data_IF_118541372125
#
_entry.id   IF_118541372125
#
_cell.length_a   1.000
_cell.length_b   1.000
_cell.length_c   1.000
_cell.angle_alpha   90.00
_cell.angle_beta   90.00
_cell.angle_gamma   90.00
#
_symmetry.space_group_name_H-M   'P 1'
#
loop_
_entity.id
_entity.type
_entity.pdbx_description
1 polymer ?
#
# COMPACT_ATOMS: atom_id res chain seq x y z
N UNK A 1 22.48 13.93 -10.90
CA UNK A 1 21.93 12.52 -10.42
C UNK A 1 21.84 12.24 -11.40
N UNK A 2 20.72 12.88 -12.53
CA UNK A 2 20.29 11.62 -13.84
C UNK A 2 20.79 10.94 -15.03
N UNK A 3 22.44 11.06 -14.80
CA UNK A 3 23.44 10.60 -16.08
C UNK A 3 23.79 9.07 -14.90
N UNK A 4 23.62 9.16 -13.67
CA UNK A 4 24.05 7.79 -12.91
C UNK A 4 22.23 6.72 -12.98
N UNK A 5 21.32 7.07 -13.11
CA UNK A 5 20.41 5.52 -13.43
C UNK A 5 20.05 5.53 -14.82
N UNK A 6 20.57 6.41 -15.88
CA UNK A 6 20.54 5.49 -17.39
C UNK A 6 21.43 5.10 -17.80
N UNK A 7 22.40 4.65 -16.61
CA UNK A 7 24.00 3.56 -16.79
C UNK A 7 23.59 2.26 -16.47
N UNK A 8 23.02 2.50 -15.33
CA UNK A 8 22.58 1.19 -14.01
C UNK A 8 21.58 0.38 -14.68
N UNK A 9 20.41 1.17 -15.90
CA UNK A 9 19.36 0.51 -16.61
C UNK A 9 19.72 -0.17 -17.53
N UNK A 10 20.88 0.07 -18.43
CA UNK A 10 21.38 -0.54 -19.13
C UNK A 10 22.39 -1.40 -18.73
N UNK A 11 22.83 -1.79 -18.06
CA UNK A 11 24.02 -2.86 -17.39
C UNK A 11 22.95 -3.93 -16.92
N UNK A 12 21.40 -3.82 -16.65
CA UNK A 12 20.86 -5.02 -16.09
C UNK A 12 20.02 -5.52 -17.36
N UNK A 13 20.17 -4.93 -18.85
CA UNK A 13 19.24 -5.73 -19.68
C UNK A 13 20.69 -6.38 -20.71
N UNK A 14 22.16 -5.88 -20.25
CA UNK A 14 23.02 -6.59 -21.20
C UNK A 14 23.71 -8.09 -20.66
N UNK A 15 23.18 -8.17 -19.27
CA UNK A 15 23.60 -9.46 -18.45
C UNK A 15 22.08 -10.94 -18.34
N UNK A 16 20.82 -9.99 -19.08
CA UNK A 16 20.26 -11.52 -19.05
C UNK A 16 20.48 -11.92 -20.50
N UNK A 17 20.81 -11.17 -21.57
CA UNK A 17 20.44 -11.91 -22.72
C UNK A 17 21.96 -13.19 -22.78
N UNK A 18 22.83 -13.17 -22.14
CA UNK A 18 23.81 -14.10 -22.27
C UNK A 18 23.60 -15.29 -21.51
N UNK A 19 22.62 -15.59 -20.47
CA UNK A 19 22.35 -16.81 -20.09
C UNK A 19 21.89 -17.74 -20.76
N UNK A 20 21.32 -17.57 -22.02
CA UNK A 20 19.94 -17.94 -22.61
C UNK A 20 20.68 -19.50 -23.83
N UNK A 21 21.91 -19.22 -24.01
CA UNK A 21 22.48 -19.97 -25.58
C UNK A 21 23.34 -20.83 -24.69
N UNK A 22 23.13 -21.36 -23.67
CA UNK A 22 24.45 -22.09 -22.72
C UNK A 22 24.07 -24.01 -22.48
N UNK A 23 22.42 -23.89 -22.91
CA UNK A 23 21.68 -24.70 -22.31
C UNK A 23 21.18 -25.78 -23.58
N UNK A 24 21.24 -25.89 -24.29
CA UNK A 24 20.78 -26.91 -25.35
C UNK A 24 21.81 -27.95 -26.26
N UNK A 25 22.37 -28.48 -25.02
CA UNK A 25 22.94 -29.69 -26.12
C UNK A 25 23.07 -30.95 -24.43
N UNK A 26 22.44 -32.44 -24.73
CA UNK A 26 22.37 -33.33 -24.56
C UNK A 26 21.22 -33.45 -22.99
N UNK A 27 20.41 -34.40 -23.32
CA UNK A 27 19.49 -35.43 -22.72
C UNK A 27 19.17 -35.88 -24.37
N UNK A 28 19.42 -37.12 -24.36
CA UNK A 28 18.90 -38.31 -25.11
C UNK A 28 18.05 -39.16 -24.31
N UNK A 29 17.25 -39.68 -25.28
CA UNK A 29 16.17 -40.59 -25.15
C UNK A 29 16.54 -41.63 -24.48
N UNK A 30 15.54 -42.44 -23.35
CA UNK A 30 15.23 -43.63 -23.26
C UNK A 30 14.18 -44.06 -22.89
N UNK A 31 12.96 -44.46 -23.91
CA UNK A 31 12.09 -45.09 -23.49
C UNK A 31 11.66 -46.28 -23.19
N UNK A 32 11.22 -46.35 -21.93
CA UNK A 32 10.95 -47.75 -21.60
C UNK A 32 9.62 -47.98 -21.23
N UNK A 33 8.94 -48.74 -22.40
CA UNK A 33 7.57 -49.33 -21.63
C UNK A 33 6.98 -49.66 -20.46
N UNK A 34 6.37 -49.60 -19.72
CA UNK A 34 5.42 -50.33 -18.90
C UNK A 34 4.04 -50.40 -18.75
N UNK A 35 3.66 -51.64 -19.32
CA UNK A 35 2.36 -51.99 -18.87
C UNK A 35 1.41 -50.86 -18.15
N UNK A 36 0.38 -51.13 -18.84
CA UNK A 36 -1.04 -51.07 -18.11
C UNK A 36 -1.56 -51.61 -16.76
N UNK A 37 -1.50 -51.30 -15.45
CA UNK A 37 -2.14 -52.04 -14.40
C UNK A 37 -3.73 -51.55 -14.10
N UNK A 38 -4.50 -51.98 -14.64
CA UNK A 38 -6.22 -51.88 -13.93
C UNK A 38 -5.91 -51.96 -12.37
N UNK A 39 -6.27 -51.05 -11.95
CA UNK A 39 -6.77 -51.45 -10.20
C UNK A 39 -7.95 -50.68 -10.01
N UNK A 40 -8.67 -51.57 -9.62
CA UNK A 40 -10.41 -51.69 -9.25
C UNK A 40 -10.80 -50.96 -8.26
N UNK A 41 -12.13 -49.65 -8.37
CA UNK A 41 -12.20 -49.19 -7.27
C UNK A 41 -13.27 -50.35 -6.54
N UNK A 42 -12.39 -49.50 -5.25
CA UNK A 42 -13.21 -50.09 -3.64
C UNK A 42 -13.94 -48.64 -3.47
N UNK A 43 -15.03 -48.89 -3.56
CA UNK A 43 -16.51 -48.11 -2.92
C UNK A 43 -16.02 -48.53 -1.73
N UNK A 44 -15.86 -47.13 -0.31
CA UNK A 44 -16.34 -46.82 1.15
C UNK A 44 -17.55 -46.24 0.92
N UNK A 45 -18.75 -46.74 1.15
CA UNK A 45 -19.73 -46.33 1.68
C UNK A 45 -20.11 -47.48 3.01
N UNK A 46 -20.11 -46.58 4.45
CA UNK A 46 -21.06 -46.66 5.42
C UNK A 46 -19.97 -46.87 6.56
N UNK A 47 -19.87 -46.05 7.40
CA UNK A 47 -20.25 -46.20 8.91
C UNK A 47 -20.58 -44.71 9.38
N UNK A 48 -22.07 -45.01 9.97
CA UNK A 48 -22.72 -43.63 10.11
C UNK A 48 -22.75 -44.62 11.94
N UNK A 49 -21.71 -43.47 12.85
CA UNK A 49 -22.27 -44.36 14.20
C UNK A 49 -22.86 -42.78 14.58
N UNK A 50 -23.89 -43.34 15.31
CA UNK A 50 -24.52 -42.34 16.26
C UNK A 50 -23.79 -42.39 17.42
N UNK A 51 -23.36 -41.08 17.95
CA UNK A 51 -22.66 -40.48 19.28
C UNK A 51 -23.97 -39.04 19.74
N UNK A 52 -24.82 -39.01 19.85
CA UNK A 52 -25.29 -38.18 20.92
C UNK A 52 -24.83 -37.44 21.96
N UNK A 53 -23.67 -36.90 21.89
CA UNK A 53 -23.36 -35.53 23.19
C UNK A 53 -24.09 -33.67 22.83
N UNK A 54 -24.82 -33.41 23.89
CA UNK A 54 -25.55 -32.05 24.01
C UNK A 54 -24.53 -31.22 23.76
N UNK A 55 -25.15 -30.31 22.55
CA UNK A 55 -24.42 -28.82 22.04
C UNK A 55 -24.32 -27.76 23.04
N UNK A 56 -23.34 -26.99 23.60
CA UNK A 56 -23.98 -25.81 24.44
C UNK A 56 -24.41 -25.26 23.73
N UNK A 57 -25.49 -24.45 23.94
CA UNK A 57 -25.99 -23.42 23.20
C UNK A 57 -25.42 -21.99 23.04
N UNK A 58 -25.50 -21.64 22.40
CA UNK A 58 -24.86 -20.18 22.52
C UNK A 58 -24.13 -19.40 21.41
N UNK A 59 -24.51 -19.70 19.90
CA UNK A 59 -23.96 -18.86 19.19
C UNK A 59 -24.88 -18.61 18.15
N UNK A 60 -25.54 -17.64 18.12
CA UNK A 60 -26.93 -17.41 17.04
C UNK A 60 -26.00 -16.84 15.99
N UNK A 61 -26.45 -17.14 14.73
CA UNK A 61 -25.68 -16.65 13.35
C UNK A 61 -24.86 -15.12 13.68
N UNK A 62 -23.62 -15.12 13.13
CA UNK A 62 -23.13 -13.45 13.36
C UNK A 62 -24.33 -12.61 12.21
N UNK A 63 -24.79 -12.10 12.96
CA UNK A 63 -25.85 -10.75 11.75
C UNK A 63 -24.31 -9.77 11.43
N UNK A 64 -23.83 -10.06 10.22
CA UNK A 64 -22.92 -9.23 9.75
C UNK A 64 -23.78 -7.99 9.69
N UNK A 65 -23.36 -7.36 10.97
CA UNK A 65 -24.06 -5.66 10.73
C UNK A 65 -23.38 -5.13 9.48
N UNK A 66 -24.07 -4.81 8.58
CA UNK A 66 -23.62 -3.92 7.59
C UNK A 66 -22.78 -3.28 7.95
N UNK A 67 -21.40 -2.75 7.31
CA UNK A 67 -20.51 -1.99 7.70
C UNK A 67 -21.00 -0.06 7.68
N UNK A 68 -21.40 0.68 8.51
CA UNK A 68 -21.85 2.05 8.58
C UNK A 68 -21.68 2.56 6.96
N UNK A 69 -22.45 3.02 7.02
CA UNK A 69 -22.39 3.50 5.51
C UNK A 69 -21.05 5.09 5.59
N UNK A 70 -20.15 5.05 4.68
CA UNK A 70 -19.10 5.81 5.15
C UNK A 70 -19.76 7.46 5.28
N UNK A 71 -19.03 7.41 6.56
CA UNK A 71 -19.89 9.08 6.57
C UNK A 71 -19.05 9.92 5.71
N UNK A 72 -19.42 11.25 5.19
CA UNK A 72 -18.59 12.16 4.41
C UNK A 72 -17.25 12.35 5.57
N UNK A 73 -16.27 12.69 5.03
CA UNK A 73 -15.00 12.94 5.88
C UNK A 73 -15.14 13.87 6.20
N UNK A 74 -15.83 14.62 7.56
CA UNK A 74 -15.85 16.23 8.02
C UNK A 74 -14.83 16.74 8.14
N UNK A 75 -14.38 18.00 7.54
CA UNK A 75 -13.44 19.43 7.80
C UNK A 75 -13.37 19.06 8.90
N UNK A 76 -12.11 18.99 9.68
CA UNK A 76 -11.69 19.06 11.09
C UNK A 76 -11.81 20.25 11.76
N UNK A 77 -12.33 20.58 12.92
CA UNK A 77 -11.75 21.42 13.56
C UNK A 77 -10.38 21.83 14.21
N UNK A 78 -10.56 23.08 14.75
CA UNK A 78 -9.27 23.33 15.23
C UNK A 78 -8.63 22.48 16.42
N UNK A 79 -9.84 22.12 17.46
CA UNK A 79 -9.45 21.44 18.41
C UNK A 79 -9.17 19.88 18.05
N UNK A 80 -9.48 19.27 17.17
CA UNK A 80 -9.49 18.06 16.54
C UNK A 80 -8.22 18.09 16.02
N UNK A 81 -7.46 19.12 15.55
CA UNK A 81 -6.76 19.06 14.69
C UNK A 81 -5.64 19.22 15.68
N UNK A 82 -5.66 20.05 16.68
CA UNK A 82 -4.48 20.16 17.84
C UNK A 82 -4.76 18.44 18.66
N UNK A 83 -5.99 17.98 19.00
CA UNK A 83 -5.72 16.91 19.53
C UNK A 83 -5.19 15.57 18.84
N UNK A 84 -5.09 15.40 17.51
CA UNK A 84 -4.42 14.60 16.71
C UNK A 84 -3.24 14.86 16.74
N UNK A 85 -2.69 16.15 16.39
CA UNK A 85 -1.16 16.31 16.53
C UNK A 85 -0.54 16.38 17.66
N UNK A 86 -1.32 16.56 19.03
CA UNK A 86 -0.78 16.06 20.00
C UNK A 86 -0.74 14.49 20.37
N UNK A 87 -1.34 13.66 19.96
CA UNK A 87 -1.08 12.71 19.94
C UNK A 87 -0.32 11.93 18.84
N UNK A 88 0.01 12.37 17.34
CA UNK A 88 0.65 11.99 17.01
C UNK A 88 2.30 12.59 17.65
N UNK A 89 2.68 13.53 18.16
CA UNK A 89 3.55 14.32 18.76
C UNK A 89 4.22 12.57 19.82
N UNK A 90 3.02 12.61 20.84
CA UNK A 90 3.20 11.51 21.70
C UNK A 90 3.88 10.28 21.48
N UNK A 91 3.25 9.65 20.01
CA UNK A 91 3.45 8.49 20.01
C UNK A 91 5.19 8.68 19.08
N UNK A 92 5.13 9.60 18.45
CA UNK A 92 6.96 9.94 17.76
C UNK A 92 7.57 10.20 19.05
N UNK A 93 7.14 10.48 19.70
CA UNK A 93 8.83 10.92 21.36
C UNK A 93 8.47 9.40 22.10
N UNK A 94 7.44 8.72 21.67
CA UNK A 94 8.04 6.77 22.47
C UNK A 94 7.84 6.17 21.65
N UNK A 95 8.72 6.95 20.31
CA UNK A 95 8.96 5.66 19.45
C UNK A 95 10.40 4.85 19.54
N UNK A 96 11.32 6.06 19.97
CA UNK A 96 12.69 5.42 20.80
C UNK A 96 13.54 6.31 19.58
N UNK A 97 13.00 6.88 18.28
CA UNK A 97 13.88 6.93 16.88
C UNK A 97 13.55 8.78 17.08
N UNK A 98 14.85 9.26 16.57
CA UNK A 98 15.40 10.91 16.20
C UNK A 98 14.02 11.36 15.64
N UNK A 99 13.17 12.71 16.36
CA UNK A 99 12.34 12.94 16.25
C UNK A 99 12.69 13.92 14.51
N UNK A 100 11.96 13.65 13.83
CA UNK A 100 11.76 14.29 12.23
C UNK A 100 10.75 15.35 12.12
N UNK A 101 10.85 16.61 12.25
CA UNK A 101 9.52 17.34 11.92
C UNK A 101 9.96 17.82 10.11
N UNK A 102 8.60 17.57 9.47
CA UNK A 102 7.92 18.08 8.29
C UNK A 102 6.85 19.03 8.25
N UNK A 103 7.43 20.22 7.59
CA UNK A 103 6.21 21.03 7.08
C UNK A 103 5.55 20.91 5.94
N UNK A 104 4.46 20.85 6.09
CA UNK A 104 3.65 20.71 4.65
C UNK A 104 2.60 21.48 3.56
N UNK A 105 2.98 21.74 2.70
CA UNK A 105 1.99 22.15 2.01
C UNK A 105 0.58 21.53 1.36
N UNK A 106 -0.04 21.88 0.74
CA UNK A 106 -1.40 21.35 -0.08
C UNK A 106 -1.47 22.15 -1.13
N UNK A 107 -1.65 21.64 -2.45
CA UNK A 107 -2.32 22.44 -3.64
C UNK A 107 -3.02 21.39 -4.38
N UNK A 108 -3.70 21.94 -5.72
CA UNK A 108 -4.15 21.09 -6.99
C UNK A 108 -4.20 21.65 -7.79
N UNK A 109 -3.96 20.88 -8.82
CA UNK A 109 -3.89 21.05 -10.47
C UNK A 109 -5.13 21.33 -10.90
N UNK A 110 -5.48 22.48 -11.18
CA UNK A 110 -7.24 22.53 -12.12
C UNK A 110 -8.28 22.38 -10.23
N UNK A 111 -9.76 22.90 -11.24
CA UNK A 111 -11.04 22.60 -10.15
C UNK A 111 -10.80 21.39 -9.86
N UNK A 112 -9.99 20.51 -9.14
CA UNK A 112 -10.30 19.89 -8.87
C UNK A 112 -10.77 19.49 -7.39
N UNK A 113 -12.04 18.65 -7.53
CA UNK A 113 -13.22 18.55 -5.87
C UNK A 113 -12.40 19.42 -4.88
N UNK A 114 -13.18 19.18 -3.58
CA UNK A 114 -13.07 19.55 -2.87
C UNK A 114 -11.76 19.44 -1.84
N UNK A 115 -10.62 20.24 -2.50
CA UNK A 115 -9.49 20.64 -1.69
C UNK A 115 -9.08 20.40 -0.04
N UNK A 116 -10.63 20.51 0.59
CA UNK A 116 -10.40 20.86 1.61
C UNK A 116 -10.31 18.83 2.54
N UNK A 117 -11.14 18.45 1.95
CA UNK A 117 -11.45 17.01 1.80
C UNK A 117 -10.16 16.48 1.86
N UNK A 118 -9.06 16.68 0.56
CA UNK A 118 -8.35 16.34 0.95
C UNK A 118 -7.11 16.39 1.72
N UNK A 119 -6.97 17.87 2.25
CA UNK A 119 -6.38 18.27 2.95
C UNK A 119 -6.59 17.62 4.42
N UNK A 120 -7.98 17.58 5.03
CA UNK A 120 -7.90 16.88 6.10
C UNK A 120 -7.98 15.36 6.36
N UNK A 121 -7.55 14.69 4.78
CA UNK A 121 -7.78 13.06 4.72
C UNK A 121 -5.51 13.50 5.33
N UNK A 122 -5.22 14.16 4.17
CA UNK A 122 -3.61 14.48 4.72
C UNK A 122 -3.41 14.18 6.07
N UNK A 123 -4.12 15.29 6.31
CA UNK A 123 -3.81 15.54 7.81
C UNK A 123 -4.14 14.40 8.75
N UNK A 124 -5.01 13.78 8.82
CA UNK A 124 -5.47 12.66 9.70
C UNK A 124 -4.97 11.38 9.49
N UNK A 125 -4.04 11.48 7.95
CA UNK A 125 -3.25 10.34 7.81
C UNK A 125 -1.73 10.56 8.52
N UNK A 126 -1.09 11.34 8.62
CA UNK A 126 -0.36 11.43 8.44
C UNK A 126 0.90 12.06 10.15
N UNK A 127 -0.38 12.41 10.78
CA UNK A 127 -0.60 12.46 12.14
C UNK A 127 -1.47 11.42 13.05
N UNK A 128 -1.40 10.56 12.14
CA UNK A 128 -2.02 8.73 12.85
C UNK A 128 -1.19 8.51 13.82
N UNK A 129 -1.56 7.92 14.95
CA UNK A 129 -1.08 7.14 15.58
C UNK A 129 -0.56 5.85 15.14
N UNK A 130 -0.87 5.19 14.22
CA UNK A 130 -0.85 3.66 13.17
C UNK A 130 0.41 3.83 12.24
N UNK A 131 0.43 5.46 11.95
CA UNK A 131 1.55 5.75 10.70
C UNK A 131 2.47 6.28 10.83
N UNK A 132 3.41 7.02 10.37
CA UNK A 132 4.86 7.39 10.03
C UNK A 132 5.28 8.24 11.73
N UNK A 133 4.54 8.61 12.37
CA UNK A 133 4.71 9.21 13.91
C UNK A 133 5.29 7.79 14.62
N UNK A 134 5.08 6.41 14.15
CA UNK A 134 5.92 5.57 14.73
C UNK A 134 7.44 5.53 14.30
N UNK A 135 7.57 6.34 13.11
CA UNK A 135 8.84 5.97 12.87
C UNK A 135 9.42 7.87 13.65
N UNK A 136 8.86 8.07 14.51
CA UNK A 136 9.69 9.14 15.14
C UNK A 136 9.57 10.37 13.79
N UNK A 137 8.70 10.40 12.86
CA UNK A 137 8.55 11.18 11.59
C UNK A 137 6.80 12.54 12.50
N UNK A 138 6.88 13.98 12.16
CA UNK A 138 6.33 14.80 12.70
C UNK A 138 5.54 15.57 11.77
N UNK A 139 4.48 16.11 11.46
CA UNK A 139 3.63 17.00 10.69
C UNK A 139 2.70 18.07 10.64
N UNK A 140 3.23 19.04 10.25
CA UNK A 140 2.36 20.22 10.32
C UNK A 140 2.05 20.96 8.95
N UNK A 141 1.11 21.52 9.10
CA UNK A 141 0.50 22.28 7.85
C UNK A 141 1.42 23.80 7.92
N UNK A 142 2.17 24.25 6.73
CA UNK A 142 2.92 25.35 7.05
C UNK A 142 2.20 26.68 6.20
N UNK A 143 1.44 25.98 4.71
CA UNK A 143 0.82 27.09 4.16
C UNK A 143 1.93 27.62 2.88
N UNK A 144 3.30 27.92 3.69
CA UNK A 144 4.65 28.24 2.57
C UNK A 144 5.95 28.02 3.27
N UNK A 145 6.83 27.49 2.82
CA UNK A 145 8.30 27.46 3.28
C UNK A 145 7.80 25.72 3.82
N UNK A 146 7.61 25.27 2.56
CA UNK A 146 7.29 23.41 3.19
C UNK A 146 8.27 22.64 2.34
N UNK A 147 8.60 21.12 3.62
CA UNK A 147 9.98 20.50 3.29
C UNK A 147 9.17 19.39 2.41
N UNK A 148 8.25 19.18 1.80
CA UNK A 148 7.09 18.76 1.19
C UNK A 148 6.16 19.53 0.49
N UNK A 149 5.19 19.39 -0.60
CA UNK A 149 4.06 19.68 -1.02
C UNK A 149 2.91 18.51 -1.46
N UNK A 150 2.02 18.26 -0.95
CA UNK A 150 1.16 17.43 -0.92
C UNK A 150 0.30 18.04 -2.26
N UNK A 151 0.07 17.38 -3.75
CA UNK A 151 -0.77 18.05 -4.86
C UNK A 151 -1.67 16.93 -5.12
N UNK A 152 -2.95 16.91 -5.34
CA UNK A 152 -3.84 16.42 -5.66
C UNK A 152 -4.08 16.65 -7.17
N UNK A 153 -3.46 16.12 -8.55
CA UNK A 153 -3.72 16.15 -9.37
C UNK A 153 -4.33 15.61 -10.65
N UNK A 154 -5.02 16.13 -11.74
CA UNK A 154 -5.51 15.30 -12.71
C UNK A 154 -4.89 14.29 -13.63
N UNK A 155 -5.48 13.53 -13.87
CA UNK A 155 -4.93 11.85 -14.18
C UNK A 155 -3.72 12.69 -15.40
N UNK A 156 -4.17 13.29 -16.47
CA UNK A 156 -3.97 14.20 -17.81
C UNK A 156 -2.53 14.95 -17.30
N UNK A 157 -2.40 15.43 -15.92
CA UNK A 157 -1.71 16.29 -15.90
C UNK A 157 -0.17 15.75 -14.68
N UNK A 158 -0.40 14.61 -15.02
CA UNK A 158 0.42 13.87 -13.87
C UNK A 158 2.22 13.72 -14.79
N UNK A 159 1.82 13.45 -16.24
CA UNK A 159 3.07 13.52 -16.75
C UNK A 159 4.21 14.85 -16.78
N UNK A 160 3.33 15.63 -16.82
CA UNK A 160 3.83 17.00 -16.79
C UNK A 160 5.40 17.26 -15.65
N UNK A 161 4.66 16.73 -14.00
CA UNK A 161 5.66 16.67 -13.12
C UNK A 161 6.97 16.06 -13.31
N UNK A 162 7.01 14.97 -14.14
CA UNK A 162 8.27 13.98 -14.52
C UNK A 162 7.84 12.98 -15.92
N UNK A 163 8.74 12.47 -16.60
CA UNK A 163 8.50 11.09 -17.33
C UNK A 163 8.60 10.48 -16.67
N UNK A 164 8.93 10.32 -15.06
CA UNK A 164 8.45 9.03 -14.01
C UNK A 164 7.21 8.55 -14.36
N UNK A 165 6.39 9.87 -13.83
CA UNK A 165 4.90 9.96 -13.43
C UNK A 165 3.84 9.06 -14.31
N UNK A 166 2.75 8.75 -14.21
CA UNK A 166 1.81 8.45 -15.37
C UNK A 166 0.92 8.72 -14.95
N UNK A 167 -0.31 8.80 -15.76
CA UNK A 167 -1.71 9.48 -15.67
C UNK A 167 -2.25 8.42 -15.12
N UNK A 168 -1.65 6.99 -14.81
CA UNK A 168 -2.18 5.75 -14.05
C UNK A 168 -1.68 6.04 -12.48
N UNK A 169 -1.15 6.08 -12.20
CA UNK A 169 -0.61 5.93 -10.70
C UNK A 169 0.06 7.47 -10.03
N UNK A 170 0.06 7.78 -8.85
CA UNK A 170 0.29 8.53 -8.44
C UNK A 170 1.50 8.50 -8.08
N UNK A 171 2.80 9.40 -8.01
CA UNK A 171 4.48 9.85 -7.72
C UNK A 171 4.83 10.56 -6.61
N UNK A 172 6.45 10.44 -6.81
CA UNK A 172 7.02 10.87 -5.88
C UNK A 172 7.77 11.98 -6.65
N UNK A 173 8.27 13.30 -6.99
CA UNK A 173 9.05 14.04 -7.60
C UNK A 173 9.92 15.08 -6.51
N UNK A 174 11.11 14.73 -5.97
CA UNK A 174 12.11 15.82 -5.03
C UNK A 174 10.91 16.31 -4.21
N UNK A 175 10.04 16.85 -3.48
CA UNK A 175 9.64 17.33 -2.92
C UNK A 175 8.57 17.41 -2.90
N UNK A 176 7.81 16.82 -3.98
CA UNK A 176 6.48 16.75 -4.37
C UNK A 176 5.58 15.53 -4.00
N UNK A 177 4.59 15.42 -3.48
CA UNK A 177 4.11 14.24 -3.17
C UNK A 177 2.84 14.42 -4.07
N UNK A 178 2.38 13.73 -5.14
CA UNK A 178 1.66 14.21 -6.07
C UNK A 178 1.03 12.64 -6.53
N UNK A 179 -0.43 13.19 -6.04
CA UNK A 179 -1.94 12.26 -5.82
C UNK A 179 -2.73 12.38 -7.15
N UNK A 180 -2.62 11.41 -7.70
CA UNK A 180 -3.71 11.37 -8.90
C UNK A 180 -5.19 10.88 -8.30
N UNK A 181 -5.47 11.96 -9.25
CA UNK A 181 -7.02 12.52 -8.74
C UNK A 181 -8.07 11.29 -8.96
N UNK A 182 -7.62 10.56 -9.96
CA UNK A 182 -8.68 9.31 -10.56
C UNK A 182 -8.84 8.17 -9.40
N UNK A 183 -7.10 8.03 -8.84
CA UNK A 183 -7.12 7.18 -7.61
C UNK A 183 -7.55 7.41 -6.43
N UNK A 184 -7.74 8.83 -6.36
CA UNK A 184 -8.39 9.30 -4.71
C UNK A 184 -9.50 9.22 -5.10
N UNK A 185 -10.37 9.10 -5.88
CA UNK A 185 -11.65 9.47 -6.18
C UNK A 185 -11.88 7.71 -6.06
N UNK A 186 -11.52 7.21 -6.41
CA UNK A 186 -12.46 5.25 -6.90
C UNK A 186 -11.24 4.32 -6.36
N UNK A 187 -10.04 4.24 -6.25
CA UNK A 187 -9.17 3.34 -5.16
C UNK A 187 -8.65 2.87 -7.11
N UNK A 188 -8.37 1.82 -6.57
CA UNK A 188 -7.88 0.71 -7.64
C UNK A 188 -8.90 -0.65 -8.00
N UNK A 189 -8.90 -1.16 -8.92
CA UNK A 189 -9.78 -2.94 -9.11
C UNK A 189 -9.23 -3.68 -7.91
N UNK A 190 -7.41 -4.04 -8.04
CA UNK A 190 -7.36 -4.82 -7.18
C UNK A 190 -7.34 -4.28 -5.64
N UNK A 191 -7.14 -3.42 -5.24
CA UNK A 191 -7.57 -2.75 -4.04
C UNK A 191 -9.36 -3.30 -3.43
N UNK A 192 -9.80 -2.95 -4.20
CA UNK A 192 -11.06 -2.89 -3.90
C UNK A 192 -11.94 -4.81 -3.46
N UNK A 193 -11.59 -5.53 -4.83
CA UNK A 193 -11.31 -6.84 -4.56
C UNK A 193 -11.01 -7.59 -3.74
N UNK A 194 -9.76 -6.92 -3.16
CA UNK A 194 -9.18 -7.51 -2.08
C UNK A 194 -10.18 -7.13 -0.63
N UNK A 195 -10.79 -6.26 -0.67
CA UNK A 195 -11.76 -5.84 0.48
C UNK A 195 -11.38 -4.39 1.32
N UNK A 196 -10.56 -3.95 0.00
CA UNK A 196 -10.40 -2.44 0.91
C UNK A 196 -11.22 -1.45 0.49
N UNK A 197 -11.48 -0.58 1.19
CA UNK A 197 -12.27 0.77 0.85
C UNK A 197 -11.56 1.59 0.29
N UNK A 198 -12.38 2.67 -0.16
CA UNK A 198 -12.11 3.81 -1.08
C UNK A 198 -11.77 4.87 0.05
N UNK A 199 -11.39 4.86 1.00
CA UNK A 199 -11.23 5.74 2.09
C UNK A 199 -9.86 5.09 2.61
N UNK A 200 -9.49 3.92 2.94
CA UNK A 200 -8.51 3.45 3.22
C UNK A 200 -7.49 3.45 2.12
N UNK A 201 -8.34 3.59 0.95
CA UNK A 201 -7.30 3.47 -0.54
C UNK A 201 -6.07 5.18 -0.34
N UNK A 202 -7.15 6.03 0.58
CA UNK A 202 -6.67 7.53 -0.11
C UNK A 202 -5.77 7.24 1.06
N UNK A 203 -5.93 6.71 2.00
CA UNK A 203 -5.07 6.85 3.44
C UNK A 203 -3.54 5.84 3.12
N UNK A 204 -3.60 4.72 2.38
CA UNK A 204 -2.15 3.88 1.90
C UNK A 204 -1.94 5.07 0.58
N UNK A 205 -2.36 5.22 -0.67
CA UNK A 205 -1.47 6.43 -1.41
C UNK A 205 -0.49 7.66 -0.83
N UNK A 206 -1.19 8.01 0.43
CA UNK A 206 -0.94 9.12 1.22
C UNK A 206 0.64 8.54 1.88
N UNK A 207 0.21 7.71 2.73
CA UNK A 207 1.42 7.00 3.34
C UNK A 207 2.40 6.43 2.61
N UNK A 208 2.47 5.89 1.70
CA UNK A 208 3.47 5.29 0.24
C UNK A 208 3.72 6.69 -0.12
N UNK A 209 3.51 7.42 -0.97
CA UNK A 209 4.31 8.86 -1.95
C UNK A 209 4.63 9.70 -0.63
N UNK A 210 4.49 9.67 0.35
CA UNK A 210 5.01 10.13 1.75
C UNK A 210 6.08 9.33 2.20
N UNK A 211 5.92 8.09 2.12
CA UNK A 211 7.00 6.83 2.44
C UNK A 211 8.21 7.36 1.34
N UNK A 212 7.99 7.27 0.29
CA UNK A 212 9.02 7.90 -0.72
C UNK A 212 9.90 8.95 -0.63
N UNK A 213 9.03 10.30 0.29
CA UNK A 213 9.27 11.19 0.35
C UNK A 213 10.79 11.32 2.02
N UNK A 214 10.12 10.35 2.58
CA UNK A 214 10.83 9.60 3.81
C UNK A 214 11.84 9.46 3.89
N UNK A 215 12.42 8.67 2.50
CA UNK A 215 13.27 7.52 2.24
C UNK A 215 13.09 6.48 1.69
N UNK A 216 12.51 6.08 1.54
CA UNK A 216 11.64 4.75 0.76
C UNK A 216 11.76 4.87 -0.38
N UNK A 217 13.20 4.35 -0.92
CA UNK A 217 13.13 5.28 -2.66
C UNK A 217 13.16 3.87 -3.46
N UNK A 218 13.37 2.94 -2.95
CA UNK A 218 14.19 1.70 -4.33
C UNK A 218 13.24 -0.04 -3.48
N UNK A 219 12.52 0.35 -2.35
CA UNK A 219 12.41 -0.84 -1.96
C UNK A 219 11.31 -1.01 -1.07
N UNK A 220 10.87 -0.60 -2.62
CA UNK A 220 9.18 -1.56 -2.49
C UNK A 220 9.35 -2.92 -1.82
N UNK A 221 8.71 -3.29 -0.62
CA UNK A 221 8.80 -4.09 0.02
C UNK A 221 7.81 -5.01 -0.61
N UNK A 222 7.61 -6.22 -0.76
CA UNK A 222 6.64 -7.37 -1.14
C UNK A 222 6.19 -8.58 -0.14
N UNK A 223 4.76 -8.59 -0.31
CA UNK A 223 4.43 -9.49 0.49
C UNK A 223 5.02 -10.55 0.80
N UNK A 224 5.70 -10.92 2.04
CA UNK A 224 6.15 -12.09 2.66
C UNK A 224 5.36 -12.96 3.28
N UNK A 225 4.25 -12.51 3.89
CA UNK A 225 3.50 -13.68 4.76
C UNK A 225 1.92 -13.06 3.95
N UNK A 226 1.74 -14.84 3.19
CA UNK A 226 0.11 -14.90 2.79
C UNK A 226 -0.93 -14.71 3.42
N UNK A 227 -1.72 -13.68 2.85
CA UNK A 227 -3.05 -13.62 4.44
C UNK A 227 -2.62 -12.41 5.53
N UNK A 228 -1.07 -12.27 5.87
CA UNK A 228 -0.90 -10.72 6.43
C UNK A 228 -1.66 -9.52 5.76
N UNK A 229 -0.92 -8.44 6.63
CA UNK A 229 -1.03 -7.11 6.31
C UNK A 229 0.07 -6.64 4.89
N UNK A 230 -0.25 -6.47 4.02
CA UNK A 230 0.80 -5.59 2.73
C UNK A 230 1.85 -4.61 3.37
N UNK A 231 3.02 -4.50 3.38
CA UNK A 231 3.47 -3.68 3.37
C UNK A 231 3.31 -2.54 2.94
N UNK A 232 2.87 -1.02 3.24
CA UNK A 232 2.56 0.45 2.96
C UNK A 232 3.26 0.49 1.65
N UNK A 233 4.58 0.07 1.76
CA UNK A 233 5.74 0.35 0.79
C UNK A 233 5.27 -0.27 -0.64
N UNK A 234 5.07 -1.25 -0.24
CA UNK A 234 4.66 -2.45 -1.51
C UNK A 234 3.79 -1.66 -2.54
N UNK A 235 3.89 -1.85 -3.59
CA UNK A 235 2.64 -1.21 -4.36
C UNK A 235 1.37 -2.06 -4.62
N UNK A 236 0.29 -2.17 -3.69
CA UNK A 236 -0.77 -2.71 -3.67
C UNK A 236 -1.97 -2.48 -4.71
N UNK A 237 -1.74 -0.97 -5.16
CA UNK A 237 -2.52 -0.70 -6.57
C UNK A 237 -2.17 -1.94 -7.20
N UNK A 238 -1.09 -2.44 -7.65
CA UNK A 238 -1.04 -3.02 -9.23
C UNK A 238 -1.41 -4.75 -8.17
N UNK A 239 -0.56 -5.11 -6.99
CA UNK A 239 -0.91 -6.48 -6.45
C UNK A 239 -0.66 -6.04 -5.10
N UNK A 240 -1.31 -7.04 -4.16
CA UNK A 240 -1.33 -7.61 -2.81
C UNK A 240 -0.60 -8.96 -2.73
N UNK A 241 0.08 -9.34 -3.89
CA UNK A 241 1.10 -10.26 -3.46
C UNK A 241 0.34 -11.70 -2.55
N UNK A 242 -0.68 -11.78 -2.35
CA UNK A 242 -1.13 -12.60 -1.67
C UNK A 242 -1.64 -11.94 0.32
N UNK A 243 -1.01 -10.99 0.25
CA UNK A 243 -1.45 -10.20 1.34
C UNK A 243 -3.08 -9.87 1.87
N UNK A 244 -3.66 -8.73 2.35
CA UNK A 244 -4.42 -8.23 2.61
C UNK A 244 -4.35 -6.85 2.56
N UNK A 245 -5.07 -5.70 1.98
CA UNK A 245 -4.96 -4.68 2.19
C UNK A 245 -4.32 -4.19 3.29
N UNK A 246 -3.63 -2.94 2.84
CA UNK A 246 -3.18 -2.15 4.45
C UNK A 246 -2.76 -0.40 3.93
N UNK A 247 -3.15 0.43 4.55
CA UNK A 247 -2.43 1.30 4.40
C UNK A 247 -1.92 2.24 5.36
N UNK A 248 -1.28 1.17 6.43
CA UNK A 248 -0.42 1.75 7.75
C UNK A 248 0.98 1.31 7.63
N UNK A 249 2.57 1.67 7.68
CA UNK A 249 3.61 1.03 7.54
C UNK A 249 3.35 -0.07 8.60
N UNK A 250 4.29 -1.21 8.24
CA UNK A 250 4.35 -2.25 8.78
C UNK A 250 5.71 -1.32 9.89
N UNK A 251 6.06 -2.66 11.03
CA UNK A 251 7.30 -2.67 11.90
C UNK A 251 8.21 -2.48 11.16
N UNK A 252 8.40 -3.21 10.36
CA UNK A 252 9.91 -3.56 9.04
C UNK A 252 9.88 -2.01 8.70
N UNK A 253 8.64 -1.23 8.17
CA UNK A 253 9.22 -0.25 8.22
C UNK A 253 9.21 1.54 8.70
N UNK A 254 8.96 1.29 9.62
CA UNK A 254 9.61 2.40 10.53
C UNK A 254 10.75 3.11 11.14
N UNK A 255 11.23 3.23 9.61
CA UNK A 255 12.72 4.49 9.72
C UNK A 255 12.28 5.25 8.39
N UNK A 256 12.93 6.55 8.87
CA UNK A 256 12.91 7.88 7.96
C UNK A 256 14.22 8.39 7.76
N UNK A 257 15.19 8.61 6.79
CA UNK A 257 16.08 9.31 6.06
C UNK A 257 16.71 10.56 6.14
#
# INVERSE_FOLDING_TARGET
MQRIYRIRRAAVLCAGALVLVGLLASVGVTVNNARAGKVQGRSYAKAVASSSKTKPDGYGPLVRQAAPAAQPLAVLTDSQRKAIASKAQTVAEASGNTIRRYRYCISSTDDIDDITIFESMVFRTLNSSLGWPRAGATFSYAGNGCDMTLILAGADTMTSFSEGCSEEYSCRVEDKVIINADRWRNGTSNWLKAGGTVERYRQLVINHEVGHRLGHFDNEATCSVPGGAAPVMQQQSMSLGGCSPNEWPLDSELWVS
#
